data_IF_440583950009
#
_entry.id   IF_440583950009
#
_cell.length_a   1.000
_cell.length_b   1.000
_cell.length_c   1.000
_cell.angle_alpha   90.00
_cell.angle_beta   90.00
_cell.angle_gamma   90.00
#
_symmetry.space_group_name_H-M   'P 1'
#
loop_
_entity.id
_entity.type
_entity.pdbx_description
1 polymer ?
#
# COMPACT_ATOMS: atom_id res chain seq x y z
N UNK A 1 -32.45 -11.04 -0.34
CA UNK A 1 -31.50 -10.25 -1.28
C UNK A 1 -30.57 -10.85 -1.45
N UNK A 2 -30.05 -10.59 -2.57
CA UNK A 2 -28.69 -11.34 -2.61
C UNK A 2 -27.33 -10.41 -1.30
N UNK A 3 -26.31 -11.31 -0.88
CA UNK A 3 -25.55 -10.80 -0.15
C UNK A 3 -24.08 -10.04 -0.85
N UNK A 4 -24.35 -8.64 -1.14
CA UNK A 4 -22.90 -7.61 -1.58
C UNK A 4 -21.31 -8.10 -1.56
N UNK A 5 -21.56 -8.45 0.09
CA UNK A 5 -19.66 -8.97 0.62
C UNK A 5 -19.77 -10.06 0.06
N UNK A 6 -20.81 -11.37 0.11
CA UNK A 6 -20.92 -12.44 -0.52
C UNK A 6 -19.95 -12.77 -2.14
N UNK A 7 -20.97 -11.33 -2.66
CA UNK A 7 -20.61 -11.24 -4.51
C UNK A 7 -18.97 -10.63 -4.50
N UNK A 8 -19.03 -9.46 -3.71
CA UNK A 8 -17.47 -9.15 -3.22
C UNK A 8 -16.36 -9.90 -3.46
N UNK A 9 -16.42 -10.70 -2.19
CA UNK A 9 -15.76 -12.32 -2.15
C UNK A 9 -15.62 -13.12 -3.36
N UNK A 10 -16.65 -13.31 -3.94
CA UNK A 10 -16.52 -14.31 -5.08
C UNK A 10 -15.72 -13.64 -6.53
N UNK A 11 -16.01 -12.65 -6.56
CA UNK A 11 -15.43 -11.57 -7.49
C UNK A 11 -14.21 -11.44 -7.19
N UNK A 12 -13.73 -11.25 -5.92
CA UNK A 12 -12.06 -10.55 -5.88
C UNK A 12 -11.49 -12.08 -5.48
N UNK A 13 -11.72 -13.25 -5.88
CA UNK A 13 -11.07 -14.90 -5.47
C UNK A 13 -11.03 -15.14 -6.81
N UNK A 14 -12.12 -14.78 -7.94
CA UNK A 14 -11.70 -14.98 -9.81
C UNK A 14 -10.55 -14.55 -10.05
N UNK A 15 -10.76 -12.66 -9.59
CA UNK A 15 -9.96 -11.66 -10.14
C UNK A 15 -8.70 -12.36 -9.50
N UNK A 16 -8.24 -12.83 -8.20
CA UNK A 16 -7.09 -12.96 -7.70
C UNK A 16 -6.01 -14.50 -8.42
N UNK A 17 -7.09 -15.22 -9.44
CA UNK A 17 -7.10 -16.14 -9.95
C UNK A 17 -6.73 -16.22 -11.22
N UNK A 18 -7.34 -14.92 -12.37
CA UNK A 18 -6.89 -14.36 -13.58
C UNK A 18 -6.38 -13.34 -14.06
N UNK A 19 -6.08 -12.35 -12.77
CA UNK A 19 -5.23 -11.09 -12.66
C UNK A 19 -3.34 -11.56 -12.80
N UNK A 20 -3.31 -11.33 -13.92
CA UNK A 20 -1.55 -11.93 -13.91
C UNK A 20 -0.92 -10.45 -12.95
N UNK A 21 -0.39 -10.10 -12.07
CA UNK A 21 0.26 -9.20 -11.35
C UNK A 21 1.64 -9.30 -11.84
N UNK A 22 2.00 -10.38 -12.25
CA UNK A 22 3.78 -10.21 -12.98
C UNK A 22 4.05 -9.27 -14.01
N UNK A 23 2.78 -8.96 -14.41
CA UNK A 23 2.81 -8.02 -16.06
C UNK A 23 3.68 -6.66 -15.57
N UNK A 24 4.67 -6.05 -15.89
CA UNK A 24 5.03 -4.61 -15.87
C UNK A 24 4.21 -3.82 -16.70
N UNK A 25 3.32 -3.81 -15.88
CA UNK A 25 2.36 -2.69 -16.47
C UNK A 25 2.82 -0.94 -15.25
N UNK A 26 2.93 -0.03 -16.48
CA UNK A 26 2.87 1.35 -16.13
C UNK A 26 1.26 1.67 -14.92
N UNK A 27 1.10 2.33 -13.93
CA UNK A 27 0.34 3.01 -12.99
C UNK A 27 -0.93 2.91 -14.24
N UNK A 28 -1.29 3.64 -14.97
CA UNK A 28 -2.02 3.81 -15.29
C UNK A 28 -2.72 2.41 -16.28
N UNK A 29 -1.88 1.68 -16.95
CA UNK A 29 -2.40 0.73 -17.39
C UNK A 29 -2.97 -0.36 -16.73
N UNK A 30 -2.27 -0.50 -15.72
CA UNK A 30 -2.54 -1.29 -14.50
C UNK A 30 -4.02 -1.15 -14.03
N UNK A 31 -4.25 -0.18 -13.66
CA UNK A 31 -5.30 0.64 -12.97
C UNK A 31 -6.65 0.23 -14.75
N UNK A 32 -6.25 0.28 -15.46
CA UNK A 32 -7.38 0.37 -16.58
C UNK A 32 -7.62 -0.95 -16.78
N UNK A 33 -6.63 -1.94 -17.04
CA UNK A 33 -6.48 -3.55 -17.19
C UNK A 33 -7.56 -4.00 -16.01
N UNK A 34 -7.20 -3.49 -14.47
CA UNK A 34 -7.73 -3.99 -13.25
C UNK A 34 -9.28 -3.94 -13.30
N UNK A 35 -9.62 -2.65 -13.60
CA UNK A 35 -10.95 -1.99 -14.09
C UNK A 35 -11.83 -3.10 -15.12
N UNK A 36 -11.24 -3.27 -16.51
CA UNK A 36 -11.77 -4.01 -17.32
C UNK A 36 -12.17 -5.41 -16.65
N UNK A 37 -11.25 -5.81 -16.20
CA UNK A 37 -11.27 -7.61 -16.02
C UNK A 37 -12.20 -7.71 -14.93
N UNK A 38 -12.53 -6.85 -13.84
CA UNK A 38 -13.56 -6.93 -12.82
C UNK A 38 -15.36 -6.47 -13.27
N UNK A 39 -15.00 -5.16 -14.28
CA UNK A 39 -16.27 -5.23 -14.71
C UNK A 39 -16.66 -7.22 -15.73
N UNK A 40 -15.57 -7.28 -16.56
CA UNK A 40 -16.01 -8.32 -16.93
C UNK A 40 -16.73 -9.88 -16.60
N UNK A 41 -15.58 -9.49 -15.15
CA UNK A 41 -15.92 -10.82 -14.56
C UNK A 41 -17.72 -10.51 -13.69
N UNK A 42 -18.07 -9.32 -13.14
CA UNK A 42 -18.83 -9.13 -12.86
C UNK A 42 -20.11 -9.33 -14.03
N UNK A 43 -19.98 -8.80 -14.96
CA UNK A 43 -20.90 -9.58 -15.81
C UNK A 43 -21.08 -11.14 -16.84
N UNK A 44 -19.82 -11.63 -16.58
CA UNK A 44 -20.35 -13.10 -17.14
C UNK A 44 -20.73 -13.98 -15.58
N UNK A 45 -20.61 -13.45 -14.47
CA UNK A 45 -21.05 -13.78 -13.26
C UNK A 45 -22.53 -13.78 -13.50
N UNK A 46 -23.10 -12.86 -14.34
CA UNK A 46 -24.91 -12.23 -14.27
C UNK A 46 -24.96 -11.49 -12.87
N UNK A 47 -24.22 -10.60 -12.29
CA UNK A 47 -24.64 -10.34 -11.13
C UNK A 47 -25.82 -8.90 -11.48
N UNK A 48 -25.80 -8.51 -12.86
CA UNK A 48 -26.70 -7.51 -13.50
C UNK A 48 -28.21 -7.97 -13.23
N UNK A 49 -28.29 -9.57 -12.89
CA UNK A 49 -29.40 -9.79 -12.65
C UNK A 49 -30.19 -10.13 -10.89
N UNK A 50 -29.33 -9.70 -10.56
CA UNK A 50 -29.14 -9.90 -8.86
C UNK A 50 -28.84 -8.33 -7.92
N UNK A 51 -28.32 -7.65 -8.37
CA UNK A 51 -28.38 -6.34 -8.13
C UNK A 51 -28.55 -4.99 -8.96
N UNK A 52 -28.56 -4.33 -8.38
CA UNK A 52 -29.07 -2.63 -9.62
C UNK A 52 -27.73 -2.00 -9.84
N UNK A 53 -27.74 -1.41 -10.89
CA UNK A 53 -26.72 -0.85 -11.45
C UNK A 53 -25.51 0.11 -10.30
N UNK A 54 -26.48 0.98 -8.90
CA UNK A 54 -25.62 1.28 -8.19
C UNK A 54 -25.18 0.14 -7.27
N UNK A 55 -25.86 -0.45 -7.30
CA UNK A 55 -24.79 -1.61 -6.23
C UNK A 55 -23.68 -2.33 -7.17
N UNK A 56 -24.01 -2.62 -8.13
CA UNK A 56 -22.66 -3.27 -9.27
C UNK A 56 -21.92 -2.15 -9.07
N UNK A 57 -22.07 -0.53 -9.28
CA UNK A 57 -21.04 0.00 -9.15
C UNK A 57 -19.79 0.18 -8.18
N UNK A 58 -21.01 -0.07 -6.50
CA UNK A 58 -20.02 -0.10 -5.31
C UNK A 58 -19.63 -1.99 -5.25
N UNK A 59 -19.91 -2.65 -5.49
CA UNK A 59 -19.08 -3.90 -5.89
C UNK A 59 -17.68 -3.35 -6.65
N UNK A 60 -17.46 -3.14 -7.53
CA UNK A 60 -17.00 -2.75 -8.84
C UNK A 60 -15.33 -1.92 -7.81
N UNK A 61 -16.42 -0.78 -7.46
CA UNK A 61 -15.36 0.84 -6.59
C UNK A 61 -14.96 -0.34 -5.27
N UNK A 62 -15.26 -0.76 -4.74
CA UNK A 62 -14.76 -1.75 -3.65
C UNK A 62 -13.79 -2.63 -3.65
N UNK A 63 -14.57 -3.82 -4.73
CA UNK A 63 -12.80 -4.82 -5.10
C UNK A 63 -11.72 -4.04 -5.63
N UNK A 64 -11.68 -2.93 -7.12
CA UNK A 64 -10.85 -2.36 -7.29
C UNK A 64 -10.06 -1.35 -6.32
N UNK A 65 -10.65 -0.69 -5.67
CA UNK A 65 -9.80 0.01 -4.53
C UNK A 65 -9.63 -0.53 -3.42
N UNK A 66 -9.87 -2.21 -3.55
CA UNK A 66 -9.10 -3.17 -2.10
C UNK A 66 -8.20 -3.56 -2.87
N UNK A 67 -8.14 -4.01 -4.50
CA UNK A 67 -6.83 -4.43 -5.17
C UNK A 67 -6.33 -3.50 -5.82
N UNK A 68 -6.25 -2.03 -6.08
CA UNK A 68 -5.37 -1.27 -6.23
C UNK A 68 -4.34 -0.43 -5.31
N UNK A 69 -5.21 -0.63 -3.94
CA UNK A 69 -4.86 0.35 -3.01
C UNK A 69 -3.80 0.03 -2.22
N UNK A 70 -2.89 0.33 -1.69
CA UNK A 70 -2.27 0.19 -0.24
C UNK A 70 -3.48 0.82 0.91
N UNK A 71 -4.44 0.87 0.70
CA UNK A 71 -6.40 0.50 1.19
C UNK A 71 -6.21 1.51 2.41
N UNK A 72 -5.41 1.05 3.44
CA UNK A 72 -5.68 1.76 5.00
C UNK A 72 -4.49 2.80 5.10
N UNK A 73 -3.47 2.82 4.56
CA UNK A 73 -2.20 3.57 4.53
C UNK A 73 -2.29 4.32 3.73
N UNK A 74 -3.01 4.50 2.58
CA UNK A 74 -2.85 5.58 1.30
C UNK A 74 -3.16 7.04 1.75
N UNK A 75 -4.25 7.28 2.47
CA UNK A 75 -4.29 8.44 3.17
C UNK A 75 -2.65 8.86 4.38
N UNK A 76 -2.24 8.16 4.14
CA UNK A 76 -0.59 8.47 5.55
C UNK A 76 0.66 8.70 4.28
N UNK A 77 0.05 7.45 3.44
CA UNK A 77 1.09 7.91 2.02
C UNK A 77 1.38 9.43 1.41
N UNK A 78 -0.21 10.06 1.18
CA UNK A 78 -0.53 11.09 0.48
C UNK A 78 -0.20 12.37 1.55
N UNK A 79 -0.07 12.20 2.99
CA UNK A 79 -0.68 13.64 3.53
C UNK A 79 0.95 13.83 3.64
N UNK A 80 1.55 15.06 2.91
CA UNK A 80 3.08 15.80 2.73
C UNK A 80 3.54 15.92 3.64
N UNK A 81 2.88 15.92 4.62
CA UNK A 81 3.64 16.23 6.25
C UNK A 81 4.20 14.58 7.08
N UNK A 82 3.77 13.90 6.63
CA UNK A 82 4.21 12.48 7.38
C UNK A 82 5.08 12.10 6.51
N UNK A 83 6.72 11.95 7.22
CA UNK A 83 7.73 11.66 6.56
C UNK A 83 7.94 10.07 6.56
N UNK A 84 7.32 9.63 7.84
CA UNK A 84 7.65 7.71 8.05
C UNK A 84 6.21 7.61 8.72
N UNK A 85 5.88 6.35 8.04
CA UNK A 85 4.72 5.37 8.50
C UNK A 85 5.58 3.84 8.92
N UNK A 86 4.87 3.10 10.22
CA UNK A 86 5.26 2.52 10.66
C UNK A 86 4.69 1.38 10.94
N UNK A 87 4.10 0.27 10.29
CA UNK A 87 3.18 -0.73 11.03
C UNK A 87 3.22 -1.57 11.92
N UNK A 88 3.71 -2.05 12.78
CA UNK A 88 3.67 -2.72 13.66
C UNK A 88 2.33 -3.95 13.93
N UNK A 89 2.38 -4.85 13.00
CA UNK A 89 0.99 -5.79 12.76
C UNK A 89 -0.23 -4.80 12.70
N UNK A 90 -1.01 -5.49 13.21
CA UNK A 90 -2.59 -5.17 11.75
C UNK A 90 -2.64 -4.06 12.85
N UNK A 91 -3.04 -4.35 14.23
CA UNK A 91 -4.01 -3.03 14.93
C UNK A 91 -3.00 -1.89 15.30
N UNK A 92 -1.28 -1.60 14.78
CA UNK A 92 -1.09 -0.58 15.12
C UNK A 92 -0.05 -0.27 14.05
N UNK A 93 -0.57 1.05 14.12
CA UNK A 93 0.18 2.19 12.74
C UNK A 93 0.83 3.32 13.44
N UNK A 94 1.71 3.72 13.69
CA UNK A 94 2.69 5.38 14.16
C UNK A 94 2.96 5.68 12.20
N UNK A 95 2.85 7.12 12.56
CA UNK A 95 3.58 7.94 11.58
C UNK A 95 4.22 8.82 12.36
N UNK A 96 5.66 9.70 11.87
CA UNK A 96 6.11 10.72 11.87
C UNK A 96 5.65 11.48 11.08
N UNK A 97 5.21 12.87 11.90
CA UNK A 97 5.12 13.72 11.31
C UNK A 97 5.66 14.96 12.33
N UNK A 98 6.33 16.12 11.34
CA UNK A 98 6.83 16.74 11.83
C UNK A 98 7.81 16.91 12.99
N UNK A 99 8.81 15.77 12.30
CA UNK A 99 9.44 14.73 13.63
C UNK A 99 9.37 14.23 14.91
N UNK A 100 7.60 14.12 15.06
CA UNK A 100 6.98 13.79 16.28
C UNK A 100 6.56 12.14 15.85
N UNK A 101 6.90 11.23 16.47
CA UNK A 101 6.12 10.37 16.39
C UNK A 101 4.53 9.92 17.19
N UNK A 102 3.41 9.87 16.64
CA UNK A 102 2.12 9.55 16.52
C UNK A 102 1.88 8.41 16.30
N UNK A 103 0.93 7.89 17.35
CA UNK A 103 -0.17 6.36 16.94
C UNK A 103 -1.31 7.06 15.98
N UNK A 104 -1.64 6.44 14.94
CA UNK A 104 -3.22 6.66 14.33
C UNK A 104 -4.13 5.66 15.21
N UNK A 105 -4.98 6.22 14.72
CA UNK A 105 -6.51 5.55 15.28
C UNK A 105 -7.20 4.61 13.53
N UNK A 106 -5.85 4.10 12.69
CA UNK A 106 -6.26 3.62 11.50
C UNK A 106 -5.73 2.12 11.66
N UNK A 107 -6.27 1.21 11.73
CA UNK A 107 -6.00 -0.51 12.01
C UNK A 107 -6.57 -1.17 10.62
N UNK A 108 -5.85 -2.07 10.36
CA UNK A 108 -6.18 -3.16 9.12
C UNK A 108 -7.33 -4.07 9.93
N UNK A 109 -8.27 -4.01 8.71
CA UNK A 109 -9.41 -5.36 9.25
C UNK A 109 -8.91 -6.72 9.60
N UNK A 110 -7.87 -7.27 9.19
CA UNK A 110 -7.55 -8.31 9.66
C UNK A 110 -6.01 -8.56 9.45
N UNK A 111 -5.41 -9.40 9.68
CA UNK A 111 -3.87 -9.91 9.73
C UNK A 111 -3.39 -9.97 8.03
N UNK A 112 -4.54 -11.01 7.39
CA UNK A 112 -4.23 -11.44 6.17
C UNK A 112 -4.67 -9.93 5.48
N UNK A 113 -5.26 -9.03 5.08
CA UNK A 113 -5.02 -7.40 4.45
C UNK A 113 -3.61 -7.08 4.80
N UNK A 114 -2.90 -6.89 5.65
CA UNK A 114 -1.66 -6.65 5.92
C UNK A 114 -0.09 -7.52 5.56
N UNK A 115 -0.63 -8.90 5.31
CA UNK A 115 0.16 -9.31 4.45
C UNK A 115 -0.04 -9.26 3.29
N UNK A 116 -1.37 -9.19 2.71
CA UNK A 116 -1.66 -8.96 1.03
C UNK A 116 -1.01 -7.60 0.82
N UNK A 117 -0.94 -6.73 1.80
CA UNK A 117 -0.57 -5.27 1.28
C UNK A 117 1.56 -5.40 1.14
N UNK A 118 1.94 -5.92 2.15
CA UNK A 118 3.06 -6.30 2.08
C UNK A 118 3.48 -6.75 1.05
N UNK A 119 2.81 -8.16 0.53
CA UNK A 119 3.51 -8.85 -0.59
C UNK A 119 3.45 -7.79 -2.05
N UNK A 120 1.97 -7.07 -1.70
CA UNK A 120 1.69 -6.15 -3.17
C UNK A 120 3.33 -4.88 -3.04
N UNK A 121 3.53 -4.72 -2.03
CA UNK A 121 4.48 -3.63 -1.96
C UNK A 121 5.98 -4.07 -2.51
N UNK A 122 6.24 -5.60 -1.60
CA UNK A 122 7.56 -5.92 -2.27
C UNK A 122 7.21 -6.45 -3.64
N UNK A 123 6.35 -6.83 -4.21
CA UNK A 123 6.24 -7.35 -5.80
C UNK A 123 6.22 -6.30 -6.37
N UNK A 124 6.42 -5.09 -6.55
CA UNK A 124 6.41 -3.97 -7.12
C UNK A 124 7.90 -3.44 -7.29
N UNK A 125 9.05 -3.66 -6.32
CA UNK A 125 10.30 -3.58 -6.18
C UNK A 125 11.10 -5.38 -6.58
N UNK A 126 9.83 -6.10 -7.61
CA UNK A 126 10.67 -7.04 -8.29
C UNK A 126 11.36 -8.33 -6.79
N UNK A 127 11.01 -8.15 -5.38
CA UNK A 127 11.67 -8.88 -4.06
C UNK A 127 10.28 -9.66 -4.16
N UNK A 128 10.64 -10.66 -2.96
CA UNK A 128 9.84 -11.66 -2.18
C UNK A 128 10.29 -11.75 -1.12
N UNK A 129 9.17 -11.95 -0.11
CA UNK A 129 9.30 -11.43 1.11
C UNK A 129 8.41 -13.36 2.00
N UNK A 130 9.04 -13.94 2.71
CA UNK A 130 8.19 -15.19 3.50
C UNK A 130 9.24 -15.71 4.10
N UNK A 131 8.49 -16.87 4.92
CA UNK A 131 9.53 -17.62 6.27
C UNK A 131 11.07 -17.64 6.24
N UNK A 132 11.47 -17.82 5.04
CA UNK A 132 12.75 -18.23 4.64
C UNK A 132 13.61 -17.41 4.44
N UNK A 133 12.66 -16.12 3.90
CA UNK A 133 13.87 -14.90 3.69
C UNK A 133 12.76 -13.88 3.85
N UNK A 134 12.35 -13.68 5.30
CA UNK A 134 11.33 -12.47 5.98
C UNK A 134 12.02 -11.11 6.04
N UNK A 135 12.91 -10.82 5.86
CA UNK A 135 13.35 -9.61 6.00
C UNK A 135 14.16 -9.12 4.37
N UNK A 136 12.86 -7.79 3.78
CA UNK A 136 13.20 -7.56 2.72
C UNK A 136 13.23 -5.85 3.15
N UNK A 137 14.59 -5.20 2.65
CA UNK A 137 14.76 -3.57 2.22
C UNK A 137 14.58 -3.26 0.79
N UNK A 138 13.65 -2.14 0.70
CA UNK A 138 13.81 -1.65 -0.67
C UNK A 138 13.43 -0.20 -0.96
N UNK A 139 13.66 -0.21 -2.07
CA UNK A 139 13.36 1.68 -2.98
C UNK A 139 11.78 1.23 -3.79
N UNK A 140 11.19 1.82 -3.54
CA UNK A 140 9.83 2.51 -4.28
C UNK A 140 10.44 3.11 -5.69
N UNK A 141 9.86 2.80 -6.56
CA UNK A 141 9.48 3.93 -7.80
C UNK A 141 9.81 5.38 -7.55
N UNK A 142 9.28 6.04 -6.65
CA UNK A 142 8.71 7.33 -6.12
C UNK A 142 10.13 7.67 -5.11
N UNK A 143 11.10 7.10 -5.03
CA UNK A 143 12.17 6.61 -4.26
C UNK A 143 12.37 6.60 -2.87
N UNK A 144 11.09 6.25 -2.16
CA UNK A 144 10.98 6.15 -0.34
C UNK A 144 11.57 4.52 -0.47
N UNK A 145 11.37 4.35 1.00
CA UNK A 145 12.56 3.12 1.56
C UNK A 145 11.44 2.42 1.85
N UNK A 146 11.78 1.06 1.86
CA UNK A 146 10.35 0.53 2.23
C UNK A 146 11.35 -0.58 3.18
N UNK A 147 11.08 -1.38 4.63
CA UNK A 147 11.51 -2.10 5.10
C UNK A 147 10.27 -3.03 5.59
N UNK A 148 10.29 -4.59 5.32
CA UNK A 148 9.67 -5.50 6.00
C UNK A 148 10.62 -6.43 6.48
N UNK A 149 9.72 -6.75 7.74
CA UNK A 149 10.15 -7.86 8.62
C UNK A 149 8.84 -9.03 8.94
N UNK A 150 8.86 -10.01 8.39
CA UNK A 150 7.74 -10.92 8.79
C UNK A 150 8.45 -11.90 10.35
N UNK A 151 7.46 -12.76 10.95
CA UNK A 151 7.35 -14.05 11.60
C UNK A 151 8.86 -14.87 10.74
N UNK A 152 9.59 -15.53 11.40
CA UNK A 152 9.65 -15.77 13.16
C UNK A 152 10.35 -14.32 13.84
N UNK A 153 11.14 -13.85 13.04
CA UNK A 153 11.61 -12.57 13.61
C UNK A 153 11.06 -11.49 14.03
N UNK A 154 9.80 -11.12 13.63
CA UNK A 154 9.10 -10.05 14.20
C UNK A 154 7.88 -10.77 14.47
N UNK A 155 8.39 -10.88 16.56
CA UNK A 155 7.36 -11.90 17.09
C UNK A 155 5.93 -11.21 17.15
N UNK A 156 5.44 -10.19 16.91
CA UNK A 156 4.52 -9.18 17.12
C UNK A 156 3.44 -9.59 15.77
N UNK A 157 3.82 -10.04 14.93
CA UNK A 157 2.73 -10.19 13.99
C UNK A 157 3.88 -9.22 12.65
N UNK A 158 3.77 -9.14 11.24
CA UNK A 158 4.62 -8.19 10.31
C UNK A 158 4.83 -6.91 10.76
N UNK A 159 5.95 -6.51 10.45
CA UNK A 159 6.48 -4.99 10.43
C UNK A 159 6.65 -4.77 8.82
N UNK A 160 6.27 -3.45 8.94
CA UNK A 160 6.30 -2.68 7.53
C UNK A 160 6.49 -1.02 7.92
N UNK A 161 7.74 -0.54 7.83
CA UNK A 161 7.98 0.86 7.51
C UNK A 161 8.71 1.19 6.44
N UNK A 162 7.69 2.45 5.81
CA UNK A 162 7.86 3.32 4.58
C UNK A 162 8.69 4.39 4.94
N UNK A 163 9.72 4.94 4.79
CA UNK A 163 10.05 6.44 4.93
C UNK A 163 10.07 7.55 3.32
N UNK A 164 9.26 7.87 3.78
CA UNK A 164 9.03 8.76 2.16
C UNK A 164 10.48 9.31 1.67
N UNK A 165 9.99 9.45 0.43
CA UNK A 165 11.00 10.78 -0.21
C UNK A 165 10.57 12.18 -0.07
N UNK A 166 11.41 12.66 0.75
CA UNK A 166 10.78 14.41 0.48
C UNK A 166 10.50 14.92 -1.02
N UNK A 167 9.28 15.41 -0.84
CA UNK A 167 9.24 16.40 -2.59
C UNK A 167 10.43 17.31 -2.42
N UNK A 168 10.37 17.64 -1.60
CA UNK A 168 11.60 19.55 -1.00
C UNK A 168 12.50 18.88 -0.38
N UNK A 169 13.71 17.87 -1.08
CA UNK A 169 14.77 17.55 -0.46
C UNK A 169 15.64 19.06 0.32
N UNK A 170 16.30 18.59 1.34
CA UNK A 170 16.85 19.48 2.30
C UNK A 170 17.74 20.24 1.33
N UNK A 171 18.49 21.32 0.96
CA UNK A 171 19.33 22.04 0.51
C UNK A 171 20.84 22.18 1.43
N UNK A 172 21.73 22.95 0.75
CA UNK A 172 22.97 23.40 1.81
C UNK A 172 22.10 24.23 2.49
N UNK A 173 21.30 25.02 1.79
CA UNK A 173 20.57 26.78 2.38
C UNK A 173 20.26 26.30 3.77
N UNK A 174 19.42 25.45 3.54
CA UNK A 174 18.64 24.70 4.72
C UNK A 174 19.95 24.07 6.16
N UNK A 175 20.60 23.59 5.23
CA UNK A 175 21.87 23.14 6.33
C UNK A 175 22.38 23.78 6.83
N UNK A 176 22.66 25.01 6.34
CA UNK A 176 22.89 26.61 7.20
C UNK A 176 22.16 27.26 8.05
N UNK A 177 20.71 27.67 7.24
CA UNK A 177 19.58 27.88 8.03
C UNK A 177 19.58 27.21 9.71
N UNK A 178 19.37 25.91 9.44
CA UNK A 178 19.66 24.80 10.70
C UNK A 178 20.35 24.84 11.53
N UNK A 179 21.71 25.89 11.46
CA UNK A 179 23.59 25.59 11.73
C UNK A 179 23.82 24.29 12.25
N UNK A 180 23.58 22.91 10.88
CA UNK A 180 23.96 21.88 11.25
C UNK A 180 25.73 21.89 10.67
N UNK A 181 25.28 23.07 9.30
CA UNK A 181 27.38 23.53 9.34
C UNK A 181 27.21 24.54 9.18
N UNK A 182 28.86 25.30 8.90
CA UNK A 182 28.75 26.23 8.76
C UNK A 182 28.75 27.22 7.64
N UNK A 183 28.64 28.30 6.46
CA UNK A 183 29.22 28.56 5.42
C UNK A 183 30.38 28.45 4.84
N UNK A 184 31.39 28.32 5.58
CA UNK A 184 32.52 27.71 5.25
C UNK A 184 32.93 26.50 5.01
N UNK A 185 32.49 25.36 5.72
CA UNK A 185 31.84 24.17 5.70
C UNK A 185 31.42 24.05 4.32
N UNK A 186 30.30 24.59 4.40
CA UNK A 186 29.24 24.49 2.75
C UNK A 186 30.01 25.07 1.38
N UNK A 187 31.24 26.03 1.56
CA UNK A 187 31.90 26.33 0.75
C UNK A 187 32.82 25.24 -0.08
N UNK A 188 32.94 24.55 0.69
CA UNK A 188 33.89 23.36 0.35
C UNK A 188 34.14 21.84 -0.77
#
# INVERSE_FOLDING_TARGET
>A
MADINAAIKEVRKEIALCFDSTLNYNAEDFDNKLLEQIEQICFSKKLTNCFSVTEIKTIIDTIFNQMRRNDVIEPLIKDPNITEIMVNGPNKIFVEKNGVIEETEIVFESPERLDDLIQNIVARVNRSVNEANPVVDARLEDGSRVNVVLPPIALNGPLLTIRKFPENPMRIDDLIRYESITPEVASF
#
